data_IF_455427659914
#
_entry.id   IF_455427659914
#
_cell.length_a   1.000
_cell.length_b   1.000
_cell.length_c   1.000
_cell.angle_alpha   90.00
_cell.angle_beta   90.00
_cell.angle_gamma   90.00
#
_symmetry.space_group_name_H-M   'P 1'
#
loop_
_entity.id
_entity.type
_entity.pdbx_description
1 polymer ?
#
# COMPACT_ATOMS: atom_id res chain seq x y z
N UNK A 1 -27.32 -9.61 -56.74
CA UNK A 1 -26.92 -8.22 -56.98
C UNK A 1 -27.71 -7.72 -55.51
N UNK A 2 -27.01 -7.24 -53.89
CA UNK A 2 -25.95 -6.90 -53.89
C UNK A 2 -25.80 -7.03 -52.37
N UNK A 3 -24.63 -7.99 -51.97
CA UNK A 3 -24.12 -7.80 -50.08
C UNK A 3 -23.89 -6.90 -49.90
N UNK A 4 -24.35 -5.69 -49.12
CA UNK A 4 -24.15 -5.25 -48.28
C UNK A 4 -23.49 -5.97 -46.71
N UNK A 5 -21.74 -5.82 -47.32
CA UNK A 5 -20.73 -6.31 -46.29
C UNK A 5 -21.19 -5.03 -45.33
N UNK A 6 -21.20 -5.61 -44.00
CA UNK A 6 -21.18 -4.52 -42.47
C UNK A 6 -19.76 -4.11 -42.93
N UNK A 7 -19.67 -2.88 -43.23
CA UNK A 7 -18.05 -2.34 -42.78
C UNK A 7 -18.21 -2.18 -41.31
N UNK A 8 -16.86 -3.58 -40.72
CA UNK A 8 -16.67 -3.35 -39.63
C UNK A 8 -15.79 -1.63 -39.65
N UNK A 9 -15.93 -0.98 -38.43
CA UNK A 9 -15.69 0.53 -38.22
C UNK A 9 -14.07 0.27 -37.86
N UNK A 10 -13.41 1.23 -39.16
CA UNK A 10 -11.95 0.65 -39.05
C UNK A 10 -11.44 1.38 -37.76
N UNK A 11 -10.80 0.07 -37.42
CA UNK A 11 -9.93 0.40 -35.92
C UNK A 11 -9.38 1.77 -36.39
N UNK A 12 -9.43 2.58 -35.03
CA UNK A 12 -8.77 3.98 -35.12
C UNK A 12 -7.33 3.78 -35.35
N UNK A 13 -6.46 4.86 -36.32
CA UNK A 13 -5.31 4.90 -37.09
C UNK A 13 -4.57 5.13 -36.22
N UNK A 14 -3.46 4.54 -35.36
CA UNK A 14 -2.51 5.03 -34.30
C UNK A 14 -1.55 6.06 -34.87
N UNK A 15 -1.77 7.32 -33.79
CA UNK A 15 -1.08 8.22 -34.18
C UNK A 15 0.02 8.41 -33.34
N UNK A 16 0.95 8.00 -34.07
CA UNK A 16 2.51 7.80 -33.56
C UNK A 16 3.03 6.51 -33.02
N UNK A 17 4.40 6.46 -32.54
CA UNK A 17 5.04 5.60 -31.94
C UNK A 17 4.31 5.06 -30.42
N UNK A 18 4.55 6.24 -29.71
CA UNK A 18 3.74 5.99 -28.67
C UNK A 18 2.45 5.15 -28.39
N UNK A 19 1.67 5.71 -29.42
CA UNK A 19 0.56 4.84 -29.73
C UNK A 19 0.34 3.29 -30.20
N UNK A 20 1.43 3.50 -30.91
CA UNK A 20 1.78 1.87 -31.41
C UNK A 20 2.14 1.15 -30.34
N UNK A 21 3.02 1.77 -29.38
CA UNK A 21 3.51 0.58 -28.40
C UNK A 21 2.47 0.24 -27.41
N UNK A 22 1.92 1.49 -26.42
CA UNK A 22 0.49 1.54 -25.61
C UNK A 22 -0.76 1.49 -25.83
N UNK A 23 -0.58 1.17 -27.35
CA UNK A 23 -2.20 0.63 -28.37
C UNK A 23 -3.29 1.80 -27.06
N UNK A 24 -2.66 3.54 -27.49
CA UNK A 24 -3.39 3.97 -26.80
C UNK A 24 -4.90 4.48 -27.19
N UNK A 25 -4.81 4.81 -28.24
CA UNK A 25 -6.05 4.60 -29.70
C UNK A 25 -6.84 3.61 -29.38
N UNK A 26 -6.22 2.07 -29.56
CA UNK A 26 -7.09 1.20 -29.58
C UNK A 26 -7.77 0.70 -28.33
N UNK A 27 -7.03 1.40 -26.97
CA UNK A 27 -7.68 1.56 -25.84
C UNK A 27 -9.17 2.71 -25.56
N UNK A 28 -9.45 3.04 -26.81
CA UNK A 28 -10.15 4.86 -26.87
C UNK A 28 -9.75 5.81 -25.95
N UNK A 29 -8.70 5.65 -25.17
CA UNK A 29 -7.89 6.97 -25.18
C UNK A 29 -6.86 8.19 -25.81
N UNK A 30 -6.44 9.19 -25.23
CA UNK A 30 -5.73 9.93 -25.96
C UNK A 30 -4.95 10.22 -24.86
N UNK A 31 -3.58 10.96 -25.40
CA UNK A 31 -1.96 11.63 -24.71
C UNK A 31 -2.79 11.69 -23.56
N UNK A 32 -3.40 13.05 -23.50
CA UNK A 32 -3.76 13.79 -22.51
C UNK A 32 -4.49 13.44 -21.39
N UNK A 33 -5.39 12.60 -21.69
CA UNK A 33 -6.30 11.48 -20.69
C UNK A 33 -4.94 10.78 -19.91
N UNK A 34 -4.57 9.87 -20.95
CA UNK A 34 -3.36 8.91 -19.83
C UNK A 34 -2.69 9.84 -19.05
N UNK A 35 -1.91 11.12 -19.12
CA UNK A 35 -1.50 11.55 -18.30
C UNK A 35 -2.24 12.57 -16.86
N UNK A 36 -3.37 12.71 -17.34
CA UNK A 36 -4.64 12.96 -16.50
C UNK A 36 -4.97 12.10 -15.62
N UNK A 37 -4.76 11.21 -15.86
CA UNK A 37 -5.06 9.50 -15.21
C UNK A 37 -3.53 8.99 -14.41
N UNK A 38 -2.66 9.04 -14.66
CA UNK A 38 -1.33 8.73 -14.29
C UNK A 38 -1.57 10.17 -13.11
N UNK A 39 -1.46 11.15 -13.30
CA UNK A 39 -1.80 12.46 -12.32
C UNK A 39 -2.51 11.74 -11.28
N UNK A 40 -3.99 11.97 -11.30
CA UNK A 40 -5.08 11.80 -10.11
C UNK A 40 -4.57 10.00 -9.67
N UNK A 41 -3.61 9.47 -10.25
CA UNK A 41 -3.49 8.18 -9.89
C UNK A 41 -2.51 7.88 -8.80
N UNK A 42 -1.44 8.44 -9.51
CA UNK A 42 -0.61 9.04 -8.45
C UNK A 42 -0.96 10.15 -7.17
N UNK A 43 -1.23 11.13 -7.02
CA UNK A 43 -2.08 11.54 -6.54
C UNK A 43 -2.92 10.80 -4.99
N UNK A 44 -3.61 9.66 -5.40
CA UNK A 44 -4.53 8.85 -5.34
C UNK A 44 -3.47 7.93 -4.14
N UNK A 45 -2.17 7.75 -4.61
CA UNK A 45 -1.24 6.98 -3.81
C UNK A 45 -0.64 7.12 -2.95
N UNK A 46 0.15 8.54 -3.40
CA UNK A 46 1.29 9.65 -2.22
C UNK A 46 0.62 9.48 -1.16
N UNK A 47 -0.05 9.20 -0.70
CA UNK A 47 -0.55 9.23 1.10
C UNK A 47 0.42 7.91 1.37
N UNK A 48 0.57 6.91 0.98
CA UNK A 48 1.65 5.70 1.44
C UNK A 48 2.77 6.03 1.67
N UNK A 49 3.12 7.35 0.53
CA UNK A 49 4.73 7.98 0.83
C UNK A 49 5.03 8.13 2.45
N UNK A 50 3.44 8.89 3.14
CA UNK A 50 3.64 9.42 4.32
C UNK A 50 3.44 8.30 5.54
N UNK A 51 2.64 7.53 5.22
CA UNK A 51 2.08 6.24 6.42
C UNK A 51 3.43 5.43 6.33
N UNK A 52 3.81 5.08 5.81
CA UNK A 52 4.94 3.51 5.51
C UNK A 52 6.00 3.93 6.50
N UNK A 53 6.36 5.28 6.00
CA UNK A 53 7.54 5.39 7.32
C UNK A 53 7.38 5.70 8.32
N UNK A 54 6.03 6.37 8.13
CA UNK A 54 5.50 6.72 9.95
C UNK A 54 5.19 5.52 10.46
N UNK A 55 4.92 4.19 10.13
CA UNK A 55 4.33 2.84 10.75
C UNK A 55 5.94 2.09 11.02
N UNK A 56 6.49 2.32 10.19
CA UNK A 56 8.16 1.62 10.72
C UNK A 56 8.84 2.26 11.22
N UNK A 57 8.74 3.92 10.96
CA UNK A 57 9.62 4.95 12.32
C UNK A 57 9.51 4.01 13.79
N UNK A 58 7.92 4.08 13.99
CA UNK A 58 7.66 3.47 15.05
C UNK A 58 8.38 2.06 15.69
N UNK A 59 8.77 1.48 15.23
CA UNK A 59 9.53 0.12 15.08
C UNK A 59 10.83 0.03 15.20
N UNK A 60 11.45 1.29 14.56
CA UNK A 60 12.85 1.79 15.14
C UNK A 60 13.98 1.63 13.42
N UNK A 61 12.66 1.50 12.51
CA UNK A 61 13.29 2.06 11.07
C UNK A 61 13.66 3.03 10.55
N UNK A 62 14.94 3.72 10.15
CA UNK A 62 15.31 5.11 9.56
C UNK A 62 14.26 5.76 8.91
N UNK A 63 13.17 6.56 9.15
CA UNK A 63 12.26 7.13 8.40
C UNK A 63 12.50 7.67 6.86
N UNK A 64 13.52 8.06 7.09
CA UNK A 64 14.25 9.18 5.76
C UNK A 64 14.39 7.70 4.62
N UNK A 65 15.07 6.97 5.55
CA UNK A 65 15.39 5.76 4.31
C UNK A 65 14.75 4.88 3.88
N UNK A 66 13.50 4.58 4.56
CA UNK A 66 12.26 3.50 4.60
C UNK A 66 11.78 4.69 3.23
N UNK A 67 10.83 6.45 3.86
CA UNK A 67 10.54 6.94 2.48
C UNK A 67 11.06 6.85 1.28
N UNK A 68 12.66 7.19 1.26
CA UNK A 68 13.05 6.91 -0.17
C UNK A 68 13.11 5.77 -0.78
N UNK A 69 13.39 4.88 -0.21
CA UNK A 69 12.73 3.22 -0.44
C UNK A 69 11.22 3.09 -0.94
N UNK A 70 10.69 3.82 -0.49
CA UNK A 70 9.17 3.80 -1.17
C UNK A 70 8.90 4.14 -1.80
N UNK A 71 9.63 5.84 -2.09
CA UNK A 71 9.33 6.10 -4.08
C UNK A 71 10.05 5.52 -4.98
N UNK A 72 11.49 4.91 -4.82
CA UNK A 72 11.95 4.44 -5.66
C UNK A 72 11.48 2.71 -6.17
N UNK A 73 10.98 2.08 -4.83
CA UNK A 73 10.23 0.93 -5.26
C UNK A 73 8.71 0.80 -5.96
N UNK A 74 8.10 2.10 -5.25
CA UNK A 74 6.75 2.14 -6.40
C UNK A 74 6.44 2.91 -7.52
N UNK A 75 8.05 3.78 -7.92
CA UNK A 75 8.18 4.32 -9.43
C UNK A 75 8.95 3.72 -9.81
N UNK A 76 9.84 2.38 -9.55
CA UNK A 76 10.08 1.58 -10.55
C UNK A 76 9.07 0.42 -10.81
N UNK A 77 8.53 0.11 -9.51
CA UNK A 77 7.57 -1.28 -9.83
C UNK A 77 6.17 -0.55 -10.84
N UNK A 78 6.37 0.54 -10.90
CA UNK A 78 5.31 1.44 -11.94
C UNK A 78 5.73 1.27 -13.32
N UNK A 79 6.67 1.80 -13.23
CA UNK A 79 7.23 1.87 -14.37
C UNK A 79 7.29 0.58 -15.28
N UNK A 80 7.87 -0.73 -14.51
CA UNK A 80 8.12 -1.96 -14.72
C UNK A 80 6.36 -2.40 -15.60
N UNK A 81 5.38 -2.43 -15.06
CA UNK A 81 4.09 -2.11 -15.18
C UNK A 81 3.94 -1.59 -16.42
N UNK A 82 3.80 -0.27 -16.54
CA UNK A 82 3.84 0.56 -18.01
C UNK A 82 5.06 0.48 -19.04
N UNK A 83 6.29 0.12 -18.61
CA UNK A 83 7.18 -0.10 -20.11
C UNK A 83 7.35 -1.57 -20.81
N UNK A 84 7.27 -2.44 -19.49
CA UNK A 84 7.47 -4.23 -19.65
C UNK A 84 5.96 -5.03 -20.27
N UNK A 85 5.28 -4.69 -19.15
CA UNK A 85 3.98 -5.35 -18.50
C UNK A 85 3.04 -4.57 -19.82
N UNK A 86 3.29 -3.22 -20.25
CA UNK A 86 1.98 -2.56 -20.78
C UNK A 86 0.92 -2.90 -20.51
N UNK A 87 0.47 -2.58 -19.05
CA UNK A 87 -0.44 -2.62 -17.98
C UNK A 87 -0.77 -2.05 -17.66
N UNK A 88 -2.02 -0.77 -17.38
CA UNK A 88 -2.07 0.75 -16.84
C UNK A 88 -2.70 0.30 -15.09
N UNK A 89 -1.55 0.04 -14.70
CA UNK A 89 -1.43 -0.60 -13.48
C UNK A 89 -0.25 0.42 -12.64
N UNK A 90 -0.69 1.14 -11.05
CA UNK A 90 0.36 1.28 -10.67
C UNK A 90 0.93 0.54 -9.92
N UNK A 91 1.95 0.80 -9.29
CA UNK A 91 2.36 0.06 -8.21
C UNK A 91 2.47 0.93 -6.66
N UNK A 92 1.90 0.64 -5.66
CA UNK A 92 2.12 1.01 -4.37
C UNK A 92 2.58 0.25 -3.31
N UNK A 93 2.87 0.91 -2.04
CA UNK A 93 3.42 -0.52 -0.93
C UNK A 93 2.19 -1.10 -0.45
N UNK A 94 2.30 -2.05 0.00
CA UNK A 94 1.49 -2.82 0.98
C UNK A 94 1.40 -2.58 2.46
N UNK A 95 0.66 -1.63 2.66
CA UNK A 95 0.33 -0.96 4.16
C UNK A 95 -0.20 -2.02 5.08
N UNK A 96 -0.71 -3.06 4.78
CA UNK A 96 -0.96 -4.52 5.97
C UNK A 96 -0.08 -5.23 5.90
N UNK A 97 0.93 -5.54 5.16
CA UNK A 97 2.11 -6.35 5.45
C UNK A 97 3.04 -4.93 6.12
N UNK A 98 3.37 -3.81 5.64
CA UNK A 98 4.10 -2.52 6.44
C UNK A 98 3.02 -2.71 7.58
N UNK A 99 2.43 -2.51 8.25
CA UNK A 99 1.60 -2.58 9.70
C UNK A 99 2.29 -4.10 10.32
N UNK A 100 1.75 -5.14 9.86
CA UNK A 100 2.09 -6.27 10.17
C UNK A 100 3.82 -6.35 10.65
N UNK A 101 4.56 -5.85 9.78
CA UNK A 101 6.23 -6.12 10.37
C UNK A 101 6.29 -4.78 11.07
N UNK A 102 6.22 -3.76 11.56
CA UNK A 102 6.19 -2.37 12.56
C UNK A 102 5.55 -3.47 13.65
N UNK A 103 4.79 -3.69 13.62
CA UNK A 103 3.49 -3.40 15.41
C UNK A 103 3.37 -4.81 15.31
N UNK A 104 3.66 -6.04 14.69
CA UNK A 104 3.49 -7.23 15.55
C UNK A 104 4.76 -8.35 15.54
N UNK A 105 5.48 -7.79 14.49
CA UNK A 105 6.88 -8.34 14.44
C UNK A 105 7.71 -7.76 15.03
N UNK A 106 8.42 -6.80 14.91
CA UNK A 106 9.28 -6.06 15.69
C UNK A 106 8.68 -5.12 16.94
N UNK A 107 7.93 -4.73 17.22
CA UNK A 107 7.02 -4.13 18.41
C UNK A 107 6.37 -5.32 18.98
N UNK A 108 5.78 -6.10 18.99
CA UNK A 108 4.95 -7.39 18.93
C UNK A 108 5.80 -8.24 19.80
N UNK A 109 6.32 -8.93 19.16
CA UNK A 109 7.48 -9.98 19.14
C UNK A 109 9.04 -9.72 19.59
N UNK A 110 9.45 -8.21 19.46
CA UNK A 110 10.46 -8.11 20.07
C UNK A 110 11.57 -8.18 19.08
N UNK A 111 11.33 -8.79 18.02
CA UNK A 111 12.55 -9.22 17.06
C UNK A 111 13.32 -7.94 16.23
N UNK A 112 14.49 -7.98 16.23
CA UNK A 112 15.55 -6.91 15.62
C UNK A 112 15.12 -6.78 14.22
N UNK A 113 14.98 -5.57 13.55
CA UNK A 113 14.98 -5.08 12.59
C UNK A 113 15.64 -5.68 11.43
N UNK A 114 17.09 -5.91 11.10
CA UNK A 114 17.56 -6.64 10.33
C UNK A 114 17.01 -8.55 10.55
N UNK A 115 16.42 -8.74 11.26
CA UNK A 115 15.46 -10.30 10.80
C UNK A 115 14.00 -10.01 10.59
N UNK A 116 13.94 -9.05 10.93
CA UNK A 116 12.37 -8.60 10.42
C UNK A 116 12.40 -7.98 8.60
N UNK A 117 13.92 -7.27 8.10
CA UNK A 117 13.84 -7.17 7.04
C UNK A 117 14.24 -9.07 5.88
N UNK A 118 15.13 -9.69 7.01
CA UNK A 118 15.10 -11.54 6.55
C UNK A 118 14.04 -11.92 6.31
N UNK A 119 13.29 -11.78 7.15
CA UNK A 119 11.47 -12.06 7.42
C UNK A 119 10.58 -11.81 6.09
N UNK A 120 10.62 -10.70 5.61
CA UNK A 120 10.39 -9.56 4.76
C UNK A 120 10.68 -10.30 3.57
N UNK A 121 12.04 -10.51 3.06
CA UNK A 121 12.65 -10.87 2.12
C UNK A 121 12.52 -12.30 1.46
N UNK A 122 12.31 -13.35 2.92
CA UNK A 122 12.14 -14.59 2.59
C UNK A 122 10.34 -14.54 2.10
N UNK A 123 9.64 -14.32 2.58
CA UNK A 123 8.51 -13.82 2.16
C UNK A 123 8.36 -13.46 0.72
N UNK A 124 8.97 -12.55 0.42
CA UNK A 124 9.00 -12.35 -1.06
C UNK A 124 9.65 -13.58 -1.77
N UNK A 125 10.69 -13.97 -1.71
CA UNK A 125 11.18 -15.17 -2.25
C UNK A 125 10.18 -16.08 -2.50
N UNK A 126 9.30 -16.86 -1.27
CA UNK A 126 8.71 -17.68 -0.94
C UNK A 126 7.25 -17.75 -2.07
N UNK A 127 6.87 -16.17 -1.55
CA UNK A 127 5.40 -15.83 -2.35
C UNK A 127 5.90 -15.56 -4.09
N UNK A 128 7.35 -15.20 -4.67
CA UNK A 128 7.74 -15.09 -6.15
C UNK A 128 7.39 -16.81 -6.34
N UNK A 129 7.86 -17.38 -5.43
CA UNK A 129 7.79 -18.61 -6.05
C UNK A 129 6.59 -19.70 -6.30
N UNK A 130 5.42 -19.28 -5.07
CA UNK A 130 4.38 -19.20 -5.58
C UNK A 130 3.66 -18.67 -6.67
N UNK A 131 3.84 -17.58 -7.01
CA UNK A 131 3.34 -17.25 -8.00
C UNK A 131 3.69 -17.93 -9.61
N UNK A 132 5.12 -18.24 -9.28
CA UNK A 132 5.70 -18.56 -10.70
C UNK A 132 5.03 -20.11 -10.50
N UNK A 133 4.40 -21.18 -9.71
CA UNK A 133 4.31 -22.13 -9.74
C UNK A 133 2.79 -22.42 -10.14
N UNK A 134 2.25 -21.53 -9.98
CA UNK A 134 0.46 -21.34 -9.74
C UNK A 134 0.07 -21.98 -9.18
N UNK A 135 0.73 -22.23 -7.66
CA UNK A 135 -0.15 -22.42 -6.09
C UNK A 135 -1.03 -21.62 -5.79
N UNK A 136 -0.45 -19.47 -6.39
CA UNK A 136 -1.51 -19.01 -5.97
C UNK A 136 -3.10 -19.26 -6.77
N UNK A 137 -2.83 -19.62 -7.98
CA UNK A 137 -4.29 -19.51 -8.37
C UNK A 137 -5.30 -20.76 -7.65
N UNK A 138 -4.29 -22.43 -7.03
CA UNK A 138 -4.97 -22.79 -6.50
C UNK A 138 -5.70 -23.05 -5.45
N UNK A 139 -4.82 -21.72 -4.82
CA UNK A 139 -5.15 -21.45 -3.26
C UNK A 139 -6.48 -20.79 -3.00
N UNK A 140 -6.81 -19.48 -4.56
CA UNK A 140 -7.96 -19.36 -4.65
C UNK A 140 -8.90 -19.60 -5.21
N UNK A 141 -9.15 -20.78 -5.69
CA UNK A 141 -9.93 -21.32 -5.87
C UNK A 141 -10.64 -22.24 -5.22
N UNK A 142 -9.82 -23.13 -4.34
CA UNK A 142 -10.21 -23.76 -3.43
C UNK A 142 -10.40 -22.89 -1.76
N UNK A 143 -10.04 -20.74 -2.11
CA UNK A 143 -10.08 -20.61 -0.27
C UNK A 143 -11.82 -20.16 -0.23
N UNK A 144 -12.59 -20.24 0.68
CA UNK A 144 -14.22 -20.11 0.94
C UNK A 144 -13.85 -18.39 1.22
N UNK A 145 -15.21 -18.05 0.55
CA UNK A 145 -15.11 -16.66 0.23
C UNK A 145 -15.27 -15.96 1.30
N UNK A 146 -15.81 -16.78 2.21
CA UNK A 146 -16.12 -16.23 3.99
C UNK A 146 -14.55 -16.23 4.49
N UNK A 147 -13.46 -16.63 4.28
CA UNK A 147 -12.26 -16.51 4.40
C UNK A 147 -11.73 -15.27 4.00
N UNK A 148 -12.06 -15.16 3.01
CA UNK A 148 -11.48 -14.02 2.01
C UNK A 148 -11.60 -12.83 2.53
N UNK A 149 -13.10 -12.66 2.94
CA UNK A 149 -13.69 -11.40 3.61
C UNK A 149 -13.12 -11.67 4.82
N UNK A 150 -13.26 -12.41 5.90
CA UNK A 150 -13.14 -12.09 7.12
C UNK A 150 -11.59 -11.71 7.40
N UNK A 151 -10.30 -12.04 6.27
CA UNK A 151 -8.87 -11.98 6.61
C UNK A 151 -9.19 -10.25 6.01
N UNK A 152 -9.74 -9.85 5.37
CA UNK A 152 -10.08 -8.07 4.86
C UNK A 152 -10.57 -7.70 6.10
N UNK A 153 -11.46 -7.78 6.32
CA UNK A 153 -12.40 -7.63 7.85
C UNK A 153 -11.30 -7.23 8.73
N UNK A 154 -10.58 -8.53 9.44
CA UNK A 154 -9.44 -8.48 10.56
C UNK A 154 -8.08 -7.64 9.97
N UNK A 155 -7.41 -7.77 8.90
CA UNK A 155 -6.56 -6.80 8.49
C UNK A 155 -7.29 -5.56 9.26
N UNK A 156 -8.00 -5.16 8.44
CA UNK A 156 -8.93 -3.46 8.48
C UNK A 156 -9.40 -2.81 9.96
N UNK A 157 -9.81 -4.15 10.64
CA UNK A 157 -10.27 -3.62 12.35
C UNK A 157 -8.62 -3.72 13.18
N UNK A 158 -7.44 -4.03 12.25
CA UNK A 158 -6.23 -4.09 13.06
C UNK A 158 -5.53 -2.75 12.62
N UNK A 159 -5.76 -2.28 11.64
CA UNK A 159 -5.27 -1.25 11.35
C UNK A 159 -6.08 0.34 12.29
N UNK A 160 -6.95 0.01 12.06
CA UNK A 160 -8.26 0.87 12.81
C UNK A 160 -7.73 0.55 14.00
N UNK A 161 -7.36 -0.19 14.93
CA UNK A 161 -6.82 -0.15 16.34
C UNK A 161 -5.44 0.39 16.35
N UNK A 162 -4.51 0.39 15.42
CA UNK A 162 -3.69 0.89 15.62
C UNK A 162 -3.26 2.12 15.15
N UNK A 163 -4.30 2.95 14.36
CA UNK A 163 -4.99 4.49 14.15
C UNK A 163 -5.12 4.67 15.54
N UNK A 164 -6.01 4.20 15.69
CA UNK A 164 -7.02 4.76 17.14
C UNK A 164 -6.11 4.72 18.43
N UNK A 165 -4.83 3.94 18.62
CA UNK A 165 -3.73 3.72 19.92
C UNK A 165 -2.63 5.01 19.09
N UNK A 166 -2.43 5.19 17.71
CA UNK A 166 -1.67 6.29 17.75
C UNK A 166 -2.00 7.94 17.68
N UNK A 167 -3.45 7.82 17.65
CA UNK A 167 -4.09 9.07 18.19
C UNK A 167 -4.34 9.23 19.66
N UNK A 168 -4.44 8.14 20.37
CA UNK A 168 -4.78 8.50 21.78
C UNK A 168 -6.39 8.08 21.90
N UNK A 169 -6.79 7.65 20.79
CA UNK A 169 -8.46 7.34 21.28
C UNK A 169 -8.71 5.92 21.89
N UNK A 170 -7.69 5.44 22.08
CA UNK A 170 -7.45 3.65 22.19
C UNK A 170 -6.37 3.77 22.99
N UNK A 171 -6.23 3.76 24.54
CA UNK A 171 -4.99 3.26 25.22
C UNK A 171 -4.91 2.57 25.93
N UNK A 172 -3.79 1.71 26.23
CA UNK A 172 -3.70 0.56 26.95
C UNK A 172 -4.44 0.60 28.32
N UNK A 173 -5.05 -0.19 29.05
CA UNK A 173 -6.18 -0.41 30.17
C UNK A 173 -4.53 -0.49 31.40
N UNK A 174 -4.70 0.76 32.07
CA UNK A 174 -4.05 0.39 32.87
C UNK A 174 -4.68 -0.86 34.51
N UNK A 175 -5.58 -1.13 33.94
CA UNK A 175 -6.51 -2.09 34.78
C UNK A 175 -6.49 -3.50 34.56
N UNK A 176 -5.95 -4.80 34.93
CA UNK A 176 -6.11 -6.04 35.07
C UNK A 176 -7.28 -6.59 34.86
N UNK A 177 -7.35 -7.33 33.78
CA UNK A 177 -8.37 -8.12 32.67
C UNK A 177 -9.25 -7.58 31.44
N UNK A 178 -8.87 -5.82 31.75
CA UNK A 178 -9.25 -5.54 29.74
C UNK A 178 -7.71 -5.18 29.13
N UNK A 179 -7.80 -5.65 27.87
CA UNK A 179 -6.04 -4.95 27.25
C UNK A 179 -6.48 -3.60 27.26
N UNK A 180 -7.60 -2.63 26.96
CA UNK A 180 -8.13 -1.69 26.13
C UNK A 180 -8.76 -0.68 27.04
N UNK A 181 -8.83 0.65 26.92
CA UNK A 181 -9.49 1.58 27.76
C UNK A 181 -9.99 2.53 26.34
N UNK A 182 -10.71 3.49 26.94
CA UNK A 182 -10.97 5.03 26.62
C UNK A 182 -9.97 5.66 26.15
N UNK A 183 -9.29 6.28 25.63
CA UNK A 183 -8.55 7.31 26.10
C UNK A 183 -9.41 8.81 26.18
N UNK A 184 -8.59 9.79 25.93
CA UNK A 184 -9.06 11.27 25.87
C UNK A 184 -9.71 11.68 25.03
N UNK A 185 -11.43 11.49 24.49
CA UNK A 185 -11.56 11.69 23.15
C UNK A 185 -11.65 13.51 23.24
N UNK A 186 -11.52 14.28 24.21
CA UNK A 186 -11.66 15.54 23.82
C UNK A 186 -10.27 15.84 24.12
N UNK A 187 -9.08 15.30 23.57
CA UNK A 187 -7.56 16.15 23.25
C UNK A 187 -7.58 16.46 21.85
N UNK A 188 -6.70 17.21 21.19
CA UNK A 188 -6.47 17.63 20.10
C UNK A 188 -6.57 16.62 19.15
N UNK A 189 -5.41 15.83 19.41
CA UNK A 189 -5.57 14.44 18.09
C UNK A 189 -6.42 13.67 17.84
N UNK A 190 -7.11 13.51 18.85
CA UNK A 190 -8.76 12.56 18.42
C UNK A 190 -9.71 13.10 17.44
N UNK A 191 -9.84 14.74 18.37
CA UNK A 191 -10.84 15.38 17.60
C UNK A 191 -10.49 15.63 16.29
N UNK A 192 -9.09 15.98 15.99
CA UNK A 192 -8.63 16.03 14.48
C UNK A 192 -8.32 15.00 13.23
N UNK A 193 -8.46 13.78 14.10
CA UNK A 193 -8.69 12.63 13.34
C UNK A 193 -10.07 12.27 13.39
N UNK A 194 -10.93 12.25 14.24
CA UNK A 194 -12.71 12.04 13.25
C UNK A 194 -13.16 13.10 12.80
N UNK A 195 -12.17 14.55 12.57
CA UNK A 195 -13.05 15.62 11.72
C UNK A 195 -12.10 15.05 10.64
N UNK A 196 -11.30 14.69 10.44
CA UNK A 196 -10.15 14.04 9.62
C UNK A 196 -11.33 13.26 8.85
N UNK A 197 -11.63 12.25 9.61
CA UNK A 197 -12.16 10.99 8.90
C UNK A 197 -13.40 11.24 7.92
N UNK A 198 -14.07 12.16 8.91
CA UNK A 198 -15.54 12.77 8.34
C UNK A 198 -15.01 13.67 7.11
N UNK A 199 -14.25 14.41 7.22
CA UNK A 199 -14.22 14.95 5.53
C UNK A 199 -13.08 14.23 4.60
N UNK A 200 -12.38 12.95 4.83
CA UNK A 200 -12.33 12.38 3.81
C UNK A 200 -13.30 11.25 2.84
N UNK A 201 -14.57 10.75 4.10
CA UNK A 201 -15.53 10.64 3.68
C UNK A 201 -16.68 11.71 2.97
N UNK A 202 -16.40 12.43 3.19
CA UNK A 202 -16.54 13.96 2.13
C UNK A 202 -16.60 13.66 0.99
N UNK A 203 -15.19 13.91 0.97
CA UNK A 203 -14.38 14.12 -0.50
C UNK A 203 -14.07 13.00 -0.97
N UNK A 204 -14.25 11.86 -0.57
CA UNK A 204 -14.13 10.23 -1.27
C UNK A 204 -15.76 10.26 -2.05
N UNK A 205 -17.07 10.63 -1.62
CA UNK A 205 -18.44 10.87 -1.46
C UNK A 205 -18.56 11.60 -3.00
N UNK A 206 -17.38 12.66 -2.93
CA UNK A 206 -17.29 13.70 -4.03
C UNK A 206 -16.43 13.11 -5.35
N UNK A 207 -16.01 12.03 -5.25
CA UNK A 207 -14.80 11.27 -6.32
C UNK A 207 -13.92 12.56 -6.34
N UNK A 208 -13.35 12.90 -5.45
CA UNK A 208 -12.23 14.15 -5.18
C UNK A 208 -10.69 13.31 -5.42
N UNK A 209 -10.27 13.20 -6.51
CA UNK A 209 -8.42 12.47 -6.62
C UNK A 209 -7.75 13.34 -5.50
N UNK A 210 -7.44 12.04 -4.79
CA UNK A 210 -5.87 12.61 -3.71
C UNK A 210 -6.86 13.09 -2.40
N UNK A 211 -8.08 12.87 -2.24
CA UNK A 211 -9.14 13.42 -1.34
C UNK A 211 -7.93 13.33 0.31
N UNK A 212 -7.17 11.75 0.79
CA UNK A 212 -6.75 11.58 1.67
C UNK A 212 -5.59 12.42 1.88
N UNK A 213 -4.74 12.60 0.99
CA UNK A 213 -3.84 13.77 0.76
C UNK A 213 -3.95 15.04 1.35
N UNK A 214 -5.00 15.89 0.55
CA UNK A 214 -5.44 16.95 0.62
C UNK A 214 -5.87 17.33 2.60
N UNK A 215 -6.96 16.31 2.91
CA UNK A 215 -7.00 16.07 4.15
C UNK A 215 -5.45 15.81 5.01
N UNK A 216 -4.57 15.25 4.65
CA UNK A 216 -3.28 14.94 5.36
C UNK A 216 -3.19 16.90 5.69
N UNK A 217 -2.66 16.74 4.96
CA UNK A 217 -2.12 17.97 4.22
C UNK A 217 -2.63 19.49 5.25
N UNK A 218 -4.13 19.32 5.00
CA UNK A 218 -4.73 20.21 6.18
C UNK A 218 -5.02 20.29 6.85
N UNK A 219 -5.05 19.35 8.24
CA UNK A 219 -4.42 18.86 9.10
C UNK A 219 -2.75 18.98 9.85
N UNK A 220 -2.28 19.02 8.90
CA UNK A 220 -0.67 18.85 9.35
C UNK A 220 -0.38 20.45 9.45
N UNK A 221 -1.23 21.49 8.51
CA UNK A 221 -1.28 22.53 8.34
C UNK A 221 -2.12 23.65 10.08
N UNK A 222 -2.72 22.78 10.36
CA UNK A 222 -3.39 23.04 11.67
C UNK A 222 -3.00 22.47 12.56
N UNK A 223 -2.27 21.72 12.98
CA UNK A 223 -1.24 20.91 13.49
C UNK A 223 -0.18 21.81 13.96
N UNK A 224 0.49 22.53 13.07
CA UNK A 224 1.89 23.21 12.54
C UNK A 224 1.68 24.73 13.48
N UNK A 225 -0.33 24.94 13.45
CA UNK A 225 -0.48 26.44 14.03
C UNK A 225 -0.66 26.17 15.44
N UNK A 226 -1.71 25.26 15.89
CA UNK A 226 -2.12 24.61 17.24
C UNK A 226 -1.28 23.96 18.00
N UNK A 227 -1.04 22.67 17.38
CA UNK A 227 0.29 21.70 18.26
C UNK A 227 1.57 22.33 17.98
N UNK A 228 1.92 22.65 19.40
CA UNK A 228 2.97 22.71 20.25
C UNK A 228 4.24 22.11 19.57
N UNK A 229 3.98 20.28 19.65
CA UNK A 229 4.58 19.35 19.12
C UNK A 229 5.26 19.15 17.83
N UNK A 230 4.27 19.98 16.44
CA UNK A 230 5.15 19.97 15.81
C UNK A 230 5.81 21.30 15.49
N UNK A 231 7.64 20.59 15.83
CA UNK A 231 8.33 21.47 14.86
C UNK A 231 8.75 21.28 13.63
N UNK A 232 8.22 22.67 13.19
CA UNK A 232 9.20 22.51 11.96
C UNK A 232 10.43 22.37 11.78
N UNK A 233 11.13 21.41 11.06
CA UNK A 233 12.67 21.56 11.07
C UNK A 233 13.20 21.28 9.65
N UNK A 234 12.40 22.25 8.57
CA UNK A 234 13.14 22.91 7.24
C UNK A 234 12.02 22.18 6.32
N UNK A 235 12.63 22.96 5.00
CA UNK A 235 11.84 22.95 3.92
C UNK A 235 12.08 22.16 2.62
N UNK A 236 13.62 21.38 3.37
CA UNK A 236 14.82 20.63 2.14
C UNK A 236 15.16 19.71 3.20
N UNK A 237 14.62 18.56 2.96
CA UNK A 237 15.69 17.09 3.99
C UNK A 237 16.40 16.66 2.80
N UNK A 238 17.85 16.35 2.61
CA UNK A 238 18.46 15.70 1.84
C UNK A 238 18.54 14.25 1.93
N UNK A 239 17.94 13.55 0.87
CA UNK A 239 17.34 11.87 0.68
C UNK A 239 18.34 11.27 1.50
N UNK A 240 18.35 10.58 2.43
CA UNK A 240 19.40 10.24 3.18
C UNK A 240 19.08 8.61 3.36
N UNK A 241 19.54 7.95 2.40
CA UNK A 241 19.45 6.38 2.55
C UNK A 241 20.29 5.64 3.41
N UNK A 242 20.81 6.77 4.77
CA UNK A 242 21.80 6.29 5.65
C UNK A 242 20.75 6.38 6.84
N UNK A 243 20.46 6.41 8.51
CA UNK A 243 19.97 6.55 9.34
C UNK A 243 20.80 7.32 10.08
N UNK A 244 20.17 8.26 10.83
CA UNK A 244 20.65 9.28 12.02
C UNK A 244 22.19 8.82 12.13
N UNK A 245 22.20 7.53 12.83
CA UNK A 245 23.62 6.95 12.97
C UNK A 245 24.55 6.21 12.18
N UNK A 246 24.15 7.20 10.82
CA UNK A 246 24.88 6.46 9.23
C UNK A 246 25.16 5.08 8.98
N UNK A 247 24.53 4.45 9.42
CA UNK A 247 24.32 3.12 9.46
C UNK A 247 22.75 2.62 8.49
N UNK A 248 23.22 2.27 7.18
CA UNK A 248 22.26 2.22 5.93
C UNK A 248 22.27 0.79 6.39
N UNK A 249 20.82 0.23 6.06
CA UNK A 249 19.52 -0.88 6.22
C UNK A 249 20.09 -1.48 4.91
N UNK A 250 20.92 -0.85 4.04
CA UNK A 250 20.99 -1.85 2.78
C UNK A 250 21.80 -2.61 3.27
N UNK A 251 21.31 -4.56 2.44
CA UNK A 251 22.52 -5.36 3.11
C UNK A 251 22.17 -5.67 4.68
N UNK A 252 21.49 -5.04 5.50
CA UNK A 252 21.52 -5.17 6.81
C UNK A 252 20.27 -6.55 7.12
N UNK A 253 20.24 -7.42 6.07
CA UNK A 253 19.09 -8.32 6.27
C UNK A 253 19.49 -9.38 7.00
N UNK A 254 18.79 -10.01 7.69
CA UNK A 254 19.58 -11.65 9.15
C UNK A 254 18.68 -12.47 8.33
N UNK A 255 18.62 -13.53 7.44
CA UNK A 255 18.22 -14.31 6.79
C UNK A 255 18.31 -15.35 7.58
N UNK A 256 19.50 -15.92 8.12
CA UNK A 256 19.76 -16.90 9.34
C UNK A 256 18.39 -17.02 10.58
N UNK A 257 18.78 -15.58 11.10
CA UNK A 257 17.52 -15.15 12.09
C UNK A 257 16.07 -15.19 11.86
N UNK A 258 15.94 -14.66 10.51
CA UNK A 258 14.36 -15.09 9.61
C UNK A 258 14.13 -16.43 10.08
N UNK A 259 15.22 -17.96 9.10
CA UNK A 259 14.99 -19.27 9.75
C UNK A 259 14.45 -20.22 11.11
N UNK A 260 15.15 -19.24 12.21
CA UNK A 260 14.96 -19.12 13.21
C UNK A 260 13.52 -19.98 13.19
N UNK A 261 12.85 -21.14 14.25
CA UNK A 261 11.86 -21.62 14.62
C UNK A 261 10.62 -20.68 15.49
N UNK A 262 11.28 -19.88 16.19
CA UNK A 262 10.44 -19.07 16.45
C UNK A 262 9.80 -17.50 15.41
N UNK A 263 10.85 -17.73 14.51
CA UNK A 263 10.00 -15.90 13.58
C UNK A 263 9.40 -16.97 12.68
N UNK A 264 9.99 -18.31 12.12
CA UNK A 264 9.18 -18.74 11.09
C UNK A 264 7.79 -18.78 10.67
N UNK A 265 7.12 -19.60 12.00
CA UNK A 265 5.20 -18.81 12.06
C UNK A 265 5.05 -17.69 11.49
N UNK A 266 5.86 -16.28 12.02
CA UNK A 266 5.42 -15.14 11.47
C UNK A 266 6.22 -14.86 9.98
N UNK A 267 7.34 -15.79 9.49
CA UNK A 267 7.31 -15.51 8.11
C UNK A 267 6.28 -16.42 6.93
N UNK A 268 5.62 -17.52 7.57
CA UNK A 268 4.67 -18.08 6.87
C UNK A 268 2.92 -17.23 6.92
N UNK A 269 2.61 -16.28 8.05
CA UNK A 269 1.50 -15.45 8.22
C UNK A 269 2.45 -14.11 7.21
N UNK A 270 3.00 -13.81 6.94
CA UNK A 270 3.36 -12.96 6.04
C UNK A 270 3.24 -12.80 4.57
N UNK A 271 4.04 -14.57 4.63
CA UNK A 271 3.53 -14.77 3.01
C UNK A 271 1.99 -15.57 2.76
N UNK A 272 1.23 -15.82 3.72
CA UNK A 272 0.07 -15.95 3.40
C UNK A 272 -0.80 -14.78 3.63
N UNK A 273 -0.52 -13.56 4.33
CA UNK A 273 -0.80 -12.08 4.18
C UNK A 273 -0.49 -11.64 2.27
N UNK A 274 0.65 -11.83 2.20
CA UNK A 274 0.82 -11.42 0.54
C UNK A 274 0.17 -12.22 -0.38
N UNK A 275 -0.32 -13.28 -0.23
CA UNK A 275 -1.06 -14.21 -1.30
C UNK A 275 -2.63 -13.61 -1.08
N UNK A 276 -2.95 -13.28 -0.09
CA UNK A 276 -4.32 -12.78 0.10
C UNK A 276 -4.51 -11.14 -0.34
N UNK A 277 -3.54 -10.34 -0.11
CA UNK A 277 -3.48 -8.21 -0.46
C UNK A 277 -3.36 -8.84 -1.97
N UNK A 278 -2.09 -9.30 -2.51
CA UNK A 278 -1.98 -9.36 -3.91
C UNK A 278 -2.83 -10.16 -4.78
N UNK A 279 -3.44 -10.88 -4.34
CA UNK A 279 -4.99 -11.44 -4.77
C UNK A 279 -5.90 -10.39 -4.89
N UNK A 280 -6.10 -10.33 -3.88
CA UNK A 280 -7.89 -9.23 -3.59
C UNK A 280 -7.08 -8.08 -4.51
N UNK A 281 -6.54 -7.32 -4.01
CA UNK A 281 -5.99 -6.15 -4.64
C UNK A 281 -6.05 -6.64 -6.26
N UNK A 282 -5.19 -7.30 -7.22
CA UNK A 282 -5.04 -7.48 -8.18
C UNK A 282 -6.58 -7.74 -9.11
N UNK A 283 -7.58 -8.65 -8.41
CA UNK A 283 -9.02 -9.20 -8.85
C UNK A 283 -9.95 -8.15 -8.74
N UNK A 284 -9.87 -6.77 -7.43
CA UNK A 284 -10.22 -5.32 -7.28
C UNK A 284 -10.23 -4.72 -9.13
N UNK A 285 -8.69 -4.25 -9.11
CA UNK A 285 -7.75 -2.91 -10.14
C UNK A 285 -8.26 -3.99 -11.61
N UNK A 286 -8.13 -5.37 -11.26
CA UNK A 286 -7.75 -5.83 -12.93
C UNK A 286 -9.61 -6.06 -13.46
N UNK A 287 -10.57 -6.05 -12.44
CA UNK A 287 -11.92 -6.17 -12.77
C UNK A 287 -12.83 -5.16 -13.20
N UNK A 288 -12.00 -4.05 -12.23
CA UNK A 288 -12.28 -2.78 -12.90
C UNK A 288 -11.24 -1.94 -14.23
N UNK A 289 -10.52 -2.73 -14.26
CA UNK A 289 -9.67 -2.56 -15.47
C UNK A 289 -10.26 -3.23 -16.62
N UNK A 290 -11.39 -3.72 -16.54
CA UNK A 290 -11.83 -4.83 -17.84
C UNK A 290 -10.92 -5.96 -18.18
N UNK A 291 -9.82 -6.28 -17.20
CA UNK A 291 -8.98 -7.23 -17.69
C UNK A 291 -9.10 -8.57 -16.71
N UNK A 292 -10.17 -8.66 -17.38
CA UNK A 292 -10.46 -10.61 -16.21
C UNK A 292 -11.39 -10.79 -17.88
N UNK A 293 -11.31 -12.35 -17.79
CA UNK A 293 -11.28 -12.89 -18.21
C UNK A 293 -13.07 -13.30 -18.11
N UNK A 294 -14.25 -14.25 -19.01
CA UNK A 294 -15.67 -14.60 -17.98
C UNK A 294 -15.22 -15.50 -16.65
N UNK A 295 -14.07 -16.10 -16.61
CA UNK A 295 -13.80 -16.84 -15.54
C UNK A 295 -13.09 -15.90 -14.23
N UNK A 296 -13.32 -14.55 -14.30
CA UNK A 296 -12.31 -13.98 -13.36
C UNK A 296 -11.43 -14.02 -13.31
N UNK A 297 -10.45 -14.19 -14.79
CA UNK A 297 -8.98 -14.93 -14.79
C UNK A 297 -8.63 -13.47 -15.47
N UNK A 298 -6.76 -13.20 -15.08
CA UNK A 298 -6.76 -12.28 -15.92
C UNK A 298 -6.24 -12.12 -17.53
N UNK A 299 -6.46 -11.29 -18.64
CA UNK A 299 -6.43 -11.80 -19.43
C UNK A 299 -4.91 -11.01 -20.41
#
# INVERSE_FOLDING_TARGET
MSGDILQTPDAPKPQGALDNYFKITARGSTVRQEVLAGLTTFLAMVYSVIVVPGMLGKAGFPPAAVFVATCLVAGFGSLLMGLWANLPMAIGCAISLTAFTAFSLVLGQQISVPVALGAVFLMGVIFTAISVTGVRTWILRNLPMGIAHGTGIGIGLFLLLIAANGVGMVIKNPIEGLPVALGAFTSFPVMMSLLGLAVIFGLEKCRVPGGILLVIIAISIIGLIFDPAVKYHGLVAMPSLTGEDGKSLIFSLDIMGALQPTVLPSVLALVMTAVFDATGTIRAVAGQANLLDKDNQII
#
